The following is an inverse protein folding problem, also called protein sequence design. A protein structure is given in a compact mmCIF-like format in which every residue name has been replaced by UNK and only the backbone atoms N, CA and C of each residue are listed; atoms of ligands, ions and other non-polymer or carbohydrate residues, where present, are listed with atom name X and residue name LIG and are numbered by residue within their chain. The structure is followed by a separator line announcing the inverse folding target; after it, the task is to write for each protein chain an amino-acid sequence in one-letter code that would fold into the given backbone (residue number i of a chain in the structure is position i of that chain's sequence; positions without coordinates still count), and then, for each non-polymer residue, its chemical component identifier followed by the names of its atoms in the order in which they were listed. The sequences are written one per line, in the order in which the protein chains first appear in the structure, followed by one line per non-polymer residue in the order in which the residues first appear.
data_IF_086205192642
#
_entry.id   IF_086205192642
#
_cell.length_a   1.000
_cell.length_b   1.000
_cell.length_c   1.000
_cell.angle_alpha   90.00
_cell.angle_beta   90.00
_cell.angle_gamma   90.00
#
_symmetry.space_group_name_H-M   'P 1'
#
loop_
_entity.id
_entity.type
_entity.pdbx_description
1 polymer ?
#
# COMPACT_ATOMS: atom_id res chain seq x y z
N UNK A 1 12.70 10.71 10.31
CA UNK A 1 13.84 11.61 9.29
C UNK A 1 12.46 11.28 8.42
N UNK A 2 12.38 12.37 7.53
CA UNK A 2 12.22 12.15 5.88
C UNK A 2 12.33 10.90 5.30
N UNK A 3 11.73 9.95 4.90
CA UNK A 3 11.82 8.91 3.83
C UNK A 3 12.29 8.93 2.46
N UNK A 4 13.77 8.93 2.33
CA UNK A 4 14.52 9.30 0.88
C UNK A 4 13.83 8.65 -0.22
N UNK A 5 13.76 9.39 -1.41
CA UNK A 5 13.18 8.59 -2.59
C UNK A 5 13.77 8.84 -3.37
N UNK A 6 14.38 8.50 -4.79
CA UNK A 6 15.22 8.71 -5.94
C UNK A 6 13.92 8.04 -6.90
N UNK A 7 14.20 9.21 -7.68
CA UNK A 7 13.18 8.81 -9.05
C UNK A 7 14.49 8.95 -9.96
N UNK A 8 14.24 8.11 -10.64
CA UNK A 8 15.54 7.69 -12.44
C UNK A 8 14.23 7.33 -13.76
N UNK A 9 14.28 8.72 -14.29
CA UNK A 9 12.79 8.98 -15.40
C UNK A 9 13.45 9.80 -16.49
N UNK A 10 13.80 9.41 -17.50
CA UNK A 10 13.90 10.77 -18.53
C UNK A 10 12.67 11.20 -19.11
N UNK A 11 11.54 11.11 -18.95
CA UNK A 11 10.01 12.21 -19.09
C UNK A 11 10.13 12.92 -18.09
N UNK A 12 10.40 14.44 -18.15
CA UNK A 12 10.52 15.42 -17.53
C UNK A 12 8.79 15.82 -16.65
N UNK A 13 8.12 15.25 -17.71
CA UNK A 13 5.97 15.64 -17.40
C UNK A 13 6.19 14.85 -15.82
N UNK A 14 6.98 13.29 -16.10
CA UNK A 14 6.31 12.29 -15.24
C UNK A 14 7.47 12.34 -14.21
N UNK A 15 8.21 12.79 -14.53
CA UNK A 15 9.08 13.17 -13.34
C UNK A 15 8.73 14.56 -12.19
N UNK A 16 8.55 15.48 -13.02
CA UNK A 16 7.93 16.46 -12.24
C UNK A 16 6.33 16.25 -11.41
N UNK A 17 5.85 15.33 -12.01
CA UNK A 17 4.08 14.76 -11.64
C UNK A 17 4.79 13.54 -10.27
N UNK A 18 5.84 12.48 -10.28
CA UNK A 18 5.90 11.70 -9.14
C UNK A 18 6.34 13.00 -8.09
N UNK A 19 7.32 14.16 -8.60
CA UNK A 19 8.50 14.50 -7.11
C UNK A 19 7.21 15.37 -6.39
N UNK A 20 5.98 15.75 -7.71
CA UNK A 20 4.94 16.96 -6.50
C UNK A 20 4.22 16.09 -5.53
N UNK A 21 3.94 14.58 -6.30
CA UNK A 21 3.01 14.04 -5.32
C UNK A 21 4.15 13.38 -4.39
N UNK A 22 5.13 13.22 -4.39
CA UNK A 22 5.66 12.39 -3.23
C UNK A 22 5.99 13.50 -2.02
N UNK A 23 6.49 14.25 -2.96
CA UNK A 23 6.53 15.57 -2.04
C UNK A 23 5.52 15.70 -1.09
N UNK A 24 4.59 15.97 -1.89
CA UNK A 24 2.95 16.13 -0.79
C UNK A 24 2.88 15.58 0.38
N UNK A 25 2.96 13.70 0.19
CA UNK A 25 3.06 12.76 1.19
C UNK A 25 4.40 12.57 1.95
N UNK A 26 5.15 13.77 2.14
CA UNK A 26 6.47 13.97 2.54
C UNK A 26 7.34 13.22 2.60
N UNK A 27 7.35 12.36 1.55
CA UNK A 27 8.79 12.20 0.86
C UNK A 27 10.05 13.14 0.79
N UNK A 28 11.09 12.65 0.94
CA UNK A 28 12.34 13.85 0.54
C UNK A 28 12.79 13.19 -1.00
N UNK A 29 12.61 14.07 -1.71
CA UNK A 29 12.62 13.21 -3.05
C UNK A 29 14.01 13.88 -3.88
N UNK A 30 14.55 13.09 -4.92
CA UNK A 30 16.01 13.37 -5.33
C UNK A 30 15.68 12.45 -6.74
N UNK A 31 15.81 13.41 -8.13
CA UNK A 31 15.24 13.20 -9.51
C UNK A 31 16.44 13.02 -10.30
N UNK A 32 16.17 12.13 -11.05
CA UNK A 32 17.65 11.63 -12.12
C UNK A 32 17.22 11.50 -13.56
N UNK A 33 17.65 12.29 -14.42
CA UNK A 33 17.64 12.21 -15.36
C UNK A 33 18.13 11.14 -16.86
N UNK A 34 18.58 10.16 -16.25
CA UNK A 34 19.19 9.23 -16.79
C UNK A 34 19.68 8.24 -15.96
N UNK A 35 20.22 6.64 -16.56
CA UNK A 35 20.50 5.86 -15.55
C UNK A 35 21.97 5.81 -15.16
N UNK A 36 23.16 6.84 -15.65
CA UNK A 36 24.46 7.24 -15.38
C UNK A 36 23.93 8.13 -14.09
N UNK A 37 23.55 9.41 -14.03
CA UNK A 37 22.71 10.30 -13.05
C UNK A 37 22.20 9.43 -12.04
N UNK A 38 21.17 8.41 -12.16
CA UNK A 38 20.89 7.61 -11.38
C UNK A 38 21.39 6.90 -10.17
N UNK A 39 22.76 6.26 -10.83
CA UNK A 39 23.25 5.95 -10.20
C UNK A 39 24.26 6.35 -9.41
N UNK A 40 24.81 7.54 -10.13
CA UNK A 40 25.50 8.56 -9.45
C UNK A 40 25.07 9.24 -8.27
N UNK A 41 23.76 9.55 -8.14
CA UNK A 41 22.61 9.82 -7.02
C UNK A 41 22.58 9.13 -6.22
N UNK A 42 22.20 7.58 -6.61
CA UNK A 42 22.51 6.57 -5.58
C UNK A 42 23.29 6.68 -4.82
N UNK A 43 24.35 6.38 -5.31
CA UNK A 43 25.75 6.10 -4.59
C UNK A 43 25.99 7.35 -3.56
N UNK A 44 25.48 9.04 -3.52
CA UNK A 44 25.95 10.04 -2.90
C UNK A 44 25.22 10.17 -1.94
N UNK A 45 23.68 9.53 -1.99
CA UNK A 45 22.59 9.57 -1.00
C UNK A 45 22.22 8.24 -0.72
N UNK A 46 22.13 7.51 -0.99
CA UNK A 46 21.60 6.02 -0.13
C UNK A 46 20.39 6.12 0.19
N UNK A 47 19.54 6.28 -0.96
CA UNK A 47 18.28 6.56 -0.74
C UNK A 47 17.24 5.40 -0.23
N UNK A 48 16.38 5.46 0.67
CA UNK A 48 15.23 4.42 1.30
C UNK A 48 14.68 3.48 -0.12
N UNK A 49 14.41 4.10 -0.97
CA UNK A 49 13.57 3.90 -2.12
C UNK A 49 14.29 4.22 -3.84
N UNK A 50 13.75 3.67 -4.90
CA UNK A 50 14.03 3.74 -5.98
C UNK A 50 12.79 3.71 -6.64
N UNK A 51 12.49 4.41 -7.42
CA UNK A 51 11.62 4.15 -8.83
C UNK A 51 12.59 4.53 -10.21
N UNK A 52 12.27 3.37 -10.95
CA UNK A 52 12.93 3.46 -11.87
C UNK A 52 12.17 3.21 -12.94
N UNK A 53 12.91 3.93 -14.27
CA UNK A 53 11.76 3.76 -15.38
C UNK A 53 12.96 2.75 -16.05
N UNK A 54 12.02 1.83 -16.83
CA UNK A 54 13.20 0.54 -17.32
C UNK A 54 13.40 1.04 -18.77
N UNK A 55 12.58 1.95 -19.45
CA UNK A 55 12.79 2.59 -21.06
C UNK A 55 13.86 4.13 -21.12
N UNK A 56 15.06 4.05 -20.72
CA UNK A 56 15.69 5.38 -20.40
C UNK A 56 16.68 5.47 -21.82
N UNK A 57 17.29 6.63 -22.37
CA UNK A 57 18.31 6.14 -23.08
C UNK A 57 19.80 6.03 -22.38
N UNK A 58 20.68 5.34 -23.47
CA UNK A 58 21.90 4.64 -22.96
C UNK A 58 22.24 4.14 -21.99
N UNK A 59 21.79 3.77 -20.75
CA UNK A 59 21.56 3.26 -19.62
C UNK A 59 19.89 2.75 -19.54
N UNK A 60 19.35 1.74 -19.63
CA UNK A 60 17.95 1.11 -19.50
C UNK A 60 17.86 1.15 -17.80
N UNK A 61 16.47 1.01 -17.41
CA UNK A 61 16.41 1.06 -16.35
C UNK A 61 16.66 -0.57 -15.06
N UNK A 62 16.89 -1.59 -16.05
CA UNK A 62 17.40 -2.97 -15.87
C UNK A 62 18.92 -3.27 -15.39
N UNK A 63 20.08 -2.38 -16.74
CA UNK A 63 21.32 -2.48 -16.04
C UNK A 63 21.52 -1.28 -14.92
N UNK A 64 20.84 0.11 -14.36
CA UNK A 64 20.68 0.31 -13.12
C UNK A 64 20.37 -0.50 -12.15
N UNK A 65 19.46 -1.29 -12.23
CA UNK A 65 18.63 -2.05 -10.45
C UNK A 65 20.00 -3.67 -10.58
N UNK A 66 20.29 -4.17 -11.70
CA UNK A 66 21.45 -5.08 -12.09
C UNK A 66 22.76 -4.03 -11.04
N UNK A 67 22.98 -2.63 -11.53
CA UNK A 67 24.27 -2.26 -10.83
C UNK A 67 23.72 -1.79 -8.94
N UNK A 68 22.74 -1.64 -9.08
CA UNK A 68 22.35 -1.44 -7.70
C UNK A 68 22.58 -2.36 -6.65
N UNK A 69 21.68 -3.57 -7.43
CA UNK A 69 21.79 -4.90 -6.41
C UNK A 69 22.99 -5.55 -6.31
N UNK A 70 24.41 -5.21 -6.98
CA UNK A 70 25.65 -5.87 -6.58
C UNK A 70 26.46 -5.36 -5.40
N UNK A 71 25.18 -4.27 -4.60
CA UNK A 71 26.45 -3.44 -3.49
C UNK A 71 25.04 -3.13 -2.54
N UNK A 72 24.08 -3.28 -3.38
CA UNK A 72 22.58 -2.88 -1.98
C UNK A 72 21.60 -3.03 -2.04
N UNK A 73 21.00 -3.67 -1.06
CA UNK A 73 19.58 -3.95 -1.34
C UNK A 73 18.42 -3.09 -1.33
N UNK A 74 18.93 -1.76 -1.05
CA UNK A 74 18.01 -0.73 -1.23
C UNK A 74 16.56 -0.86 -1.87
N UNK A 75 15.16 -0.71 -1.85
CA UNK A 75 13.79 -1.20 -2.33
C UNK A 75 13.73 -0.44 -3.67
N UNK A 76 13.50 -1.61 -4.77
CA UNK A 76 13.44 -0.79 -6.12
C UNK A 76 11.61 -1.17 -7.17
N UNK A 77 11.40 -0.34 -6.84
CA UNK A 77 9.96 -0.35 -7.98
C UNK A 77 10.48 0.19 -9.23
N UNK A 78 9.94 -1.11 -10.63
CA UNK A 78 10.04 -0.62 -11.59
C UNK A 78 8.78 0.00 -12.21
N UNK A 79 9.18 1.03 -13.18
CA UNK A 79 7.91 1.81 -13.80
C UNK A 79 8.23 1.35 -15.31
N UNK A 80 7.10 0.50 -16.18
CA UNK A 80 7.31 -0.38 -17.21
C UNK A 80 6.20 0.68 -18.02
N UNK A 81 6.34 0.19 -19.64
CA UNK A 81 5.24 0.57 -20.54
C UNK A 81 4.63 -1.19 -20.57
N UNK A 82 3.51 -0.85 -20.88
CA UNK A 82 2.44 -1.87 -21.48
C UNK A 82 2.31 -2.53 -22.24
N UNK A 83 2.48 -3.47 -22.05
CA UNK A 83 3.47 -4.83 -23.31
C UNK A 83 4.25 -5.53 -23.13
N UNK A 84 5.35 -5.33 -22.21
CA UNK A 84 6.55 -6.02 -21.75
C UNK A 84 6.27 -6.91 -20.45
N UNK A 85 4.84 -7.71 -20.76
CA UNK A 85 4.45 -8.38 -19.98
C UNK A 85 5.57 -9.85 -19.78
N UNK A 86 5.79 -10.13 -21.07
CA UNK A 86 7.32 -11.17 -20.94
C UNK A 86 8.63 -11.01 -20.43
N UNK A 87 8.75 -9.68 -19.88
CA UNK A 87 10.03 -9.27 -19.31
C UNK A 87 9.33 -9.57 -17.64
N UNK A 88 8.12 -9.47 -16.94
CA UNK A 88 8.34 -9.89 -15.49
C UNK A 88 8.60 -11.02 -15.20
N UNK A 89 8.73 -12.05 -16.40
CA UNK A 89 9.46 -13.51 -15.78
C UNK A 89 10.99 -13.48 -16.07
N UNK A 90 11.60 -11.97 -16.73
CA UNK A 90 13.29 -11.64 -16.86
C UNK A 90 12.78 -10.79 -15.95
N UNK A 91 12.09 -9.81 -15.34
CA UNK A 91 11.77 -9.46 -14.35
C UNK A 91 11.98 -9.93 -12.86
N UNK A 92 11.64 -11.11 -12.75
CA UNK A 92 11.84 -11.32 -11.04
C UNK A 92 13.31 -11.93 -11.23
N UNK A 93 14.26 -11.97 -11.90
CA UNK A 93 15.73 -12.07 -12.22
C UNK A 93 16.28 -11.41 -12.02
N UNK A 94 15.76 -10.05 -12.32
CA UNK A 94 16.72 -8.59 -12.01
C UNK A 94 16.90 -8.08 -10.74
N UNK A 95 15.96 -8.58 -9.69
CA UNK A 95 15.70 -8.19 -8.52
C UNK A 95 15.28 -6.64 -7.93
N UNK A 96 14.17 -6.75 -8.86
CA UNK A 96 13.55 -5.27 -8.47
C UNK A 96 12.33 -5.80 -7.32
N UNK A 97 11.87 -5.31 -6.49
CA UNK A 97 10.90 -5.49 -5.52
C UNK A 97 9.24 -5.05 -6.28
N UNK A 98 9.01 -4.55 -7.22
CA UNK A 98 7.85 -4.57 -7.40
C UNK A 98 8.15 -3.76 -8.92
N UNK A 99 7.22 -3.89 -9.65
CA UNK A 99 6.36 -3.69 -10.66
C UNK A 99 5.32 -2.65 -10.60
N UNK A 100 5.43 -1.36 -11.74
CA UNK A 100 3.57 -0.55 -11.86
C UNK A 100 4.05 -0.36 -13.41
N UNK A 101 2.84 -0.47 -14.09
CA UNK A 101 3.21 -0.10 -15.61
C UNK A 101 2.38 1.00 -15.96
N UNK A 102 3.17 1.73 -16.57
CA UNK A 102 2.59 2.89 -17.50
C UNK A 102 1.71 2.84 -18.25
N UNK A 103 -0.07 3.57 -18.29
CA UNK A 103 0.10 4.92 -17.64
C UNK A 103 -0.71 3.90 -16.03
N UNK A 104 -0.44 5.09 -15.38
CA UNK A 104 -0.76 4.43 -13.41
C UNK A 104 -1.37 5.31 -13.37
N UNK A 105 -2.04 5.06 -12.08
CA UNK A 105 -2.26 5.66 -11.20
C UNK A 105 -1.71 6.47 -9.66
N UNK A 106 -1.74 7.53 -9.41
CA UNK A 106 -1.21 7.88 -8.45
C UNK A 106 -0.80 7.16 -7.30
N UNK A 107 -2.38 7.10 -6.85
CA UNK A 107 -2.93 6.21 -5.81
C UNK A 107 -2.51 4.87 -5.86
N UNK A 108 -2.53 4.26 -6.91
CA UNK A 108 -2.14 2.69 -7.26
C UNK A 108 -0.46 3.00 -6.98
N UNK A 109 0.65 3.82 -7.03
CA UNK A 109 2.18 3.79 -7.21
C UNK A 109 2.37 3.91 -6.02
N UNK A 110 1.60 4.99 -4.73
CA UNK A 110 1.36 5.60 -3.61
C UNK A 110 1.37 4.02 -2.66
N UNK A 111 -0.05 3.40 -2.45
CA UNK A 111 0.31 2.50 -1.81
C UNK A 111 1.32 0.89 -2.30
N UNK A 112 1.84 0.95 -3.22
CA UNK A 112 2.97 -0.14 -3.92
C UNK A 112 4.26 0.81 -3.16
N UNK A 113 4.13 1.60 -3.15
CA UNK A 113 5.90 2.48 -2.55
C UNK A 113 5.50 2.13 -0.97
N UNK A 114 4.64 1.80 -0.55
CA UNK A 114 4.32 2.23 1.26
C UNK A 114 4.42 0.18 1.26
N UNK A 115 4.02 -0.22 0.78
CA UNK A 115 3.86 -2.13 0.72
C UNK A 115 5.63 -2.17 0.32
N UNK A 116 6.22 -1.82 -0.08
CA UNK A 116 7.59 -1.75 -0.70
C UNK A 116 8.24 -1.76 0.96
N UNK A 117 7.89 -0.74 0.79
CA UNK A 117 9.02 0.16 2.22
C UNK A 117 8.64 -0.41 3.28
N UNK A 118 7.51 -0.93 3.72
CA UNK A 118 7.02 -1.87 5.22
C UNK A 118 7.60 -3.20 5.21
N UNK A 119 8.11 -3.81 4.45
CA UNK A 119 8.46 -5.27 3.71
C UNK A 119 10.33 -5.15 4.17
N UNK A 120 10.73 -3.56 3.97
CA UNK A 120 12.03 -3.85 4.37
C UNK A 120 12.39 -3.09 5.64
N UNK A 121 11.60 -2.84 6.17
CA UNK A 121 11.82 -1.88 7.49
C UNK A 121 12.10 -0.42 7.46
N UNK A 122 11.91 0.27 6.24
CA UNK A 122 12.25 1.57 6.20
C UNK A 122 11.20 2.60 6.19
N UNK A 123 9.94 2.14 7.05
CA UNK A 123 9.14 2.77 7.11
C UNK A 123 9.13 3.42 7.86
N UNK A 124 8.93 4.79 8.03
CA UNK A 124 8.79 5.51 9.36
C UNK A 124 8.19 4.78 10.30
N UNK A 125 8.79 4.62 11.65
CA UNK A 125 8.05 3.95 13.00
C UNK A 125 6.73 5.41 13.68
N UNK A 126 6.00 5.85 13.08
CA UNK A 126 4.76 6.59 12.99
C UNK A 126 3.80 6.37 12.05
N UNK A 127 2.98 5.54 12.56
CA UNK A 127 1.92 5.27 12.59
C UNK A 127 1.46 4.79 10.90
N UNK A 128 2.07 3.13 10.30
CA UNK A 128 1.08 2.61 9.51
C UNK A 128 1.26 1.28 9.74
N UNK A 129 1.50 0.77 10.84
CA UNK A 129 0.60 -0.38 11.03
C UNK A 129 0.00 -0.48 10.51
N UNK A 130 -0.80 -2.09 9.87
CA UNK A 130 -2.16 -1.87 9.47
C UNK A 130 -2.93 -2.38 10.60
N UNK A 131 -2.29 -1.88 11.89
CA UNK A 131 -2.96 -2.48 13.44
C UNK A 131 -3.26 -1.06 14.06
N UNK A 132 -4.79 -1.84 14.14
CA UNK A 132 -5.49 -0.45 15.23
C UNK A 132 -6.21 -1.34 16.33
N UNK A 133 -5.78 -0.75 17.44
CA UNK A 133 -5.63 -0.90 18.80
C UNK A 133 -7.43 -0.36 19.46
N UNK A 134 -8.35 -0.68 20.21
CA UNK A 134 -9.21 -0.57 20.64
C UNK A 134 -9.51 -1.14 22.00
N UNK A 135 -10.22 -0.88 23.34
CA UNK A 135 -10.32 -1.25 23.74
C UNK A 135 -10.86 -3.02 24.21
N UNK A 136 -10.10 -3.53 24.46
CA UNK A 136 -10.05 -5.38 24.22
C UNK A 136 -9.94 -5.93 23.06
N UNK A 137 -9.60 -4.65 22.11
CA UNK A 137 -9.49 -5.21 20.75
C UNK A 137 -8.04 -4.88 19.76
N UNK A 138 -7.65 -5.73 18.96
CA UNK A 138 -6.63 -5.60 18.39
C UNK A 138 -6.47 -6.46 17.12
N UNK A 139 -6.61 -5.41 15.88
CA UNK A 139 -6.62 -6.01 14.48
C UNK A 139 -5.31 -5.71 13.64
N UNK A 140 -4.80 -6.56 13.88
CA UNK A 140 -3.12 -6.30 12.91
C UNK A 140 -3.51 -6.82 11.47
N UNK A 141 -3.51 -6.82 10.63
CA UNK A 141 -3.89 -6.73 9.17
C UNK A 141 -2.33 -7.21 8.67
N UNK A 142 -1.17 -6.84 9.16
CA UNK A 142 -0.14 -7.26 8.90
C UNK A 142 0.27 -8.72 9.31
N UNK A 143 -0.06 -9.62 10.57
CA UNK A 143 -0.15 -10.55 11.30
C UNK A 143 -1.17 -11.60 10.60
N UNK A 144 -2.62 -10.78 10.21
CA UNK A 144 -3.90 -11.18 9.59
C UNK A 144 -4.46 -11.46 11.32
N UNK A 145 -4.33 -11.25 12.32
CA UNK A 145 -4.92 -11.66 13.44
C UNK A 145 -6.05 -10.76 14.07
N UNK A 146 -7.02 -11.26 14.58
CA UNK A 146 -8.18 -10.38 15.20
C UNK A 146 -7.69 -11.08 16.87
N UNK A 147 -7.28 -9.78 17.62
CA UNK A 147 -7.07 -10.31 18.79
C UNK A 147 -8.28 -9.39 19.62
N UNK A 148 -8.83 -10.20 20.83
CA UNK A 148 -10.32 -9.76 21.70
C UNK A 148 -9.77 -10.55 23.05
N UNK A 149 -9.67 -10.01 24.02
CA UNK A 149 -9.19 -10.00 25.39
C UNK A 149 -8.09 -10.30 25.39
N UNK A 150 -7.16 -10.49 24.56
CA UNK A 150 -5.55 -11.16 24.48
C UNK A 150 -5.76 -12.25 23.91
N UNK A 151 -6.74 -13.01 23.00
CA UNK A 151 -6.82 -14.44 22.92
C UNK A 151 -7.05 -13.49 21.45
N UNK A 152 -6.51 -14.75 20.42
CA UNK A 152 -7.04 -14.61 18.92
C UNK A 152 -8.26 -15.30 18.62
N UNK A 153 -9.19 -14.60 17.83
CA UNK A 153 -9.79 -15.16 17.12
C UNK A 153 -9.73 -15.27 15.56
N UNK A 154 -10.10 -16.29 15.38
CA UNK A 154 -10.18 -17.06 14.11
C UNK A 154 -11.84 -15.99 13.26
N UNK A 155 -10.92 -15.27 11.75
CA UNK A 155 -12.00 -14.26 11.33
C UNK A 155 -10.73 -14.52 9.97
N UNK A 156 -11.93 -14.84 9.00
CA UNK A 156 -11.49 -15.00 7.47
C UNK A 156 -11.22 -13.72 7.05
N UNK A 157 -10.44 -13.84 6.45
CA UNK A 157 -9.46 -12.27 5.35
C UNK A 157 -10.41 -11.86 5.21
N UNK A 158 -11.76 -11.78 4.28
CA UNK A 158 -12.38 -10.49 4.13
C UNK A 158 -13.39 -9.99 5.34
N UNK A 159 -13.42 -10.98 6.11
CA UNK A 159 -14.42 -9.75 7.80
C UNK A 159 -13.07 -9.09 8.29
N UNK A 160 -11.68 -9.63 8.22
CA UNK A 160 -10.88 -9.09 8.49
C UNK A 160 -10.67 -7.60 8.31
N UNK A 161 -10.97 -7.67 6.49
CA UNK A 161 -10.38 -6.26 5.38
C UNK A 161 -11.53 -5.37 5.74
N UNK A 162 -12.83 -6.09 6.18
CA UNK A 162 -13.82 -5.26 6.31
C UNK A 162 -14.04 -4.36 7.99
N UNK A 163 -13.59 -5.08 8.80
CA UNK A 163 -13.28 -4.77 10.17
C UNK A 163 -12.13 -3.35 9.83
N UNK A 164 -10.98 -3.77 9.77
CA UNK A 164 -10.08 -3.05 9.64
C UNK A 164 -10.60 -2.17 8.87
N UNK A 165 -11.03 -2.07 7.39
CA UNK A 165 -11.21 -0.66 6.80
C UNK A 165 -12.55 0.54 7.55
N UNK A 166 -13.34 -0.57 8.02
CA UNK A 166 -14.51 0.33 8.77
C UNK A 166 -13.58 1.24 10.30
N UNK A 167 -12.93 0.37 10.54
CA UNK A 167 -12.03 0.92 12.07
C UNK A 167 -11.12 1.57 11.76
N UNK A 168 -10.94 1.33 10.73
CA UNK A 168 -9.36 2.27 9.94
C UNK A 168 -10.30 4.31 10.00
N UNK A 169 -11.63 4.42 10.11
CA UNK A 169 -12.66 5.67 10.21
C UNK A 169 -13.40 5.96 10.86
N UNK A 170 -13.05 5.82 12.26
CA UNK A 170 -14.44 5.79 13.30
C UNK A 170 -15.24 6.67 12.96
N UNK A 171 -16.36 6.79 13.33
CA UNK A 171 -17.38 7.15 13.56
C UNK A 171 -18.16 7.56 11.99
N UNK A 172 -17.11 7.29 10.89
CA UNK A 172 -17.49 7.50 9.08
C UNK A 172 -18.84 6.38 8.68
N UNK A 173 -19.58 6.61 8.20
CA UNK A 173 -20.56 5.97 7.51
C UNK A 173 -20.51 5.51 5.97
N UNK A 174 -20.55 4.63 5.97
CA UNK A 174 -19.89 3.60 4.81
C UNK A 174 -21.50 3.10 3.87
N UNK A 175 -21.67 3.77 2.79
CA UNK A 175 -22.65 2.52 1.71
C UNK A 175 -22.11 1.09 1.83
N UNK A 176 -23.05 -0.13 1.51
CA UNK A 176 -22.88 -1.19 1.22
C UNK A 176 -22.26 -1.00 -0.16
N UNK A 177 -22.40 -0.48 -0.75
CA UNK A 177 -21.81 -0.42 -2.19
C UNK A 177 -20.14 0.20 -2.01
N UNK A 178 -20.21 0.86 -1.37
CA UNK A 178 -18.73 1.84 -0.90
C UNK A 178 -18.18 0.74 -0.49
N UNK A 179 -18.37 -0.49 0.42
CA UNK A 179 -17.96 -1.19 1.68
C UNK A 179 -17.58 -2.69 0.41
N UNK A 180 -18.59 -2.55 -0.52
CA UNK A 180 -18.34 -3.68 -1.39
C UNK A 180 -16.92 -3.57 -2.63
N UNK A 181 -16.90 -2.49 -3.12
CA UNK A 181 -16.30 -2.03 -3.73
C UNK A 181 -14.76 -1.81 -3.10
N UNK A 182 -14.47 -1.45 -1.94
CA UNK A 182 -13.43 -1.08 -1.38
C UNK A 182 -12.82 -2.58 -0.36
N UNK A 183 -13.45 -3.42 0.05
CA UNK A 183 -13.10 -4.48 0.44
C UNK A 183 -13.19 -5.89 -0.72
N UNK A 184 -13.71 -5.91 -1.62
CA UNK A 184 -14.02 -6.56 -2.56
C UNK A 184 -13.60 -6.36 -4.00
N UNK A 185 -13.26 -5.14 -4.46
CA UNK A 185 -13.52 -4.85 -5.71
C UNK A 185 -14.09 -4.37 -6.32
N UNK A 186 -14.01 -3.56 -7.59
CA UNK A 186 -14.90 -3.22 -8.30
C UNK A 186 -14.78 -3.79 -9.50
N UNK A 187 -14.13 -4.95 -9.37
CA UNK A 187 -14.42 -6.33 -10.11
C UNK A 187 -15.85 -7.12 -9.73
N UNK A 188 -16.14 -7.23 -8.16
CA UNK A 188 -16.74 -8.04 -8.11
C UNK A 188 -18.29 -7.82 -8.28
N UNK A 189 -18.68 -8.86 -9.03
CA UNK A 189 -20.14 -8.62 -9.38
C UNK A 189 -21.29 -9.36 -8.70
N UNK A 190 -20.83 -9.44 -7.08
CA UNK A 190 -21.64 -9.71 -6.21
C UNK A 190 -22.45 -8.97 -5.57
N UNK A 191 -24.11 -9.15 -5.01
CA UNK A 191 -24.83 -8.17 -4.09
C UNK A 191 -24.09 -7.46 -2.96
N UNK A 192 -24.16 -6.55 -3.01
CA UNK A 192 -24.24 -5.80 -1.85
C UNK A 192 -24.19 -5.86 -0.62
N UNK A 193 -25.42 -7.28 -0.63
CA UNK A 193 -26.01 -8.09 1.03
C UNK A 193 -24.55 -8.90 1.25
N UNK A 194 -23.69 -9.23 0.45
CA UNK A 194 -22.37 -9.86 0.54
C UNK A 194 -21.72 -9.30 2.16
N UNK A 195 -22.14 -7.67 2.16
CA UNK A 195 -21.67 -6.88 3.20
C UNK A 195 -22.25 -7.21 4.35
N UNK A 196 -23.65 -7.24 4.28
CA UNK A 196 -24.53 -7.44 5.78
C UNK A 196 -23.88 -8.94 6.13
N UNK A 197 -23.88 -9.98 5.41
CA UNK A 197 -23.06 -11.23 6.18
C UNK A 197 -21.95 -11.26 6.80
N UNK A 198 -21.11 -10.48 6.25
CA UNK A 198 -19.42 -10.25 7.04
C UNK A 198 -19.97 -9.48 8.40
N UNK A 199 -20.77 -8.24 8.07
CA UNK A 199 -21.44 -7.53 9.51
C UNK A 199 -21.80 -8.15 10.45
N UNK A 200 -22.56 -9.37 10.06
CA UNK A 200 -23.52 -10.41 11.56
C UNK A 200 -22.42 -11.10 11.81
N UNK A 201 -21.44 -11.74 10.89
CA UNK A 201 -20.92 -12.46 11.29
C UNK A 201 -19.75 -12.18 12.35
N UNK A 202 -18.97 -10.58 11.84
CA UNK A 202 -18.35 -9.88 12.60
C UNK A 202 -18.95 -9.60 14.11
N UNK A 203 -19.88 -9.34 13.88
CA UNK A 203 -20.90 -8.53 15.32
C UNK A 203 -20.92 -10.11 16.31
N UNK A 204 -21.16 -11.00 15.59
CA UNK A 204 -21.45 -12.44 16.75
C UNK A 204 -20.13 -12.88 17.09
N UNK A 205 -18.71 -12.35 16.74
CA UNK A 205 -17.66 -12.53 17.28
C UNK A 205 -16.95 -11.08 17.96
N UNK A 206 -17.87 -10.14 18.05
CA UNK A 206 -17.97 -8.66 18.94
C UNK A 206 -18.60 -8.59 19.82
N UNK A 207 -19.51 -9.35 20.35
CA UNK A 207 -20.75 -9.17 20.94
C UNK A 207 -20.13 -9.52 22.22
N UNK A 208 -20.32 -8.29 22.97
CA UNK A 208 -20.07 -7.98 24.38
C UNK A 208 -18.46 -7.89 24.84
N UNK A 209 -17.96 -7.74 24.15
CA UNK A 209 -16.53 -7.15 23.83
C UNK A 209 -16.08 -5.93 24.93
N UNK A 210 -16.82 -4.47 24.47
CA UNK A 210 -16.59 -3.40 24.65
C UNK A 210 -17.73 -2.73 24.75
N UNK A 211 -17.95 -1.68 25.50
CA UNK A 211 -18.91 -0.83 25.82
C UNK A 211 -18.49 0.66 25.23
N UNK A 212 -17.35 0.92 24.88
CA UNK A 212 -16.06 1.82 24.22
C UNK A 212 -16.62 2.15 22.98
N UNK A 213 -16.72 0.67 22.06
CA UNK A 213 -16.73 0.89 20.25
C UNK A 213 -17.73 -0.27 19.97
N UNK A 214 -18.72 -0.29 18.85
CA UNK A 214 -19.36 -1.14 18.35
C UNK A 214 -19.45 -0.89 16.67
N UNK A 215 -19.68 -2.40 15.82
CA UNK A 215 -20.12 -2.22 14.58
C UNK A 215 -21.61 -1.59 13.88
N UNK A 216 -22.33 -0.10 14.17
CA UNK A 216 -23.52 0.04 13.98
C UNK A 216 -23.98 0.12 12.36
N UNK A 217 -25.06 -0.08 12.55
CA UNK A 217 -25.89 0.02 11.49
C UNK A 217 -26.51 1.56 11.27
N UNK A 218 -26.50 2.14 10.37
CA UNK A 218 -27.19 3.41 9.99
C UNK A 218 -28.43 3.38 8.79
N UNK A 219 -29.45 3.18 9.38
CA UNK A 219 -30.73 2.84 8.88
C UNK A 219 -30.69 3.21 7.30
N UNK A 220 -31.11 2.82 6.12
CA UNK A 220 -31.03 3.15 5.24
C UNK A 220 -30.07 3.87 4.55
N UNK A 221 -28.52 3.71 5.40
CA UNK A 221 -27.32 3.79 4.64
C UNK A 221 -26.14 3.19 4.27
N UNK A 222 -25.84 2.21 5.73
CA UNK A 222 -24.88 1.24 5.21
C UNK A 222 -24.24 1.13 7.09
N UNK A 223 -23.05 1.16 7.34
CA UNK A 223 -22.63 1.05 8.55
C UNK A 223 -21.39 1.64 8.97
N UNK A 224 -21.02 1.85 10.30
CA UNK A 224 -20.06 2.24 11.12
C UNK A 224 -19.15 1.26 11.78
N UNK A 225 -17.98 1.58 12.34
CA UNK A 225 -17.47 1.40 13.58
C UNK A 225 -17.71 2.97 14.14
N UNK A 226 -18.35 2.61 15.59
CA UNK A 226 -18.75 3.93 16.35
C UNK A 226 -17.79 3.46 17.31
N UNK A 227 -16.87 4.69 17.62
CA UNK A 227 -16.19 4.45 18.99
C UNK A 227 -16.83 6.07 19.33
N UNK A 228 -17.42 5.68 21.13
CA UNK A 228 -18.29 6.40 22.36
C UNK A 228 -17.26 7.38 22.73
#
# INVERSE_FOLDING_TARGET
MAISVLIVEDDRNIQELLQLYLEKEGYAVTVASDGGQGLSKFRAIKPDLVLLDVMMPVMDGWAVCKAIRADSQTPIIMLTAKGETDDKVTGLKSGADDYVTKPFEMKELLARIEAVLRRTGNAPAEESSRRLTFDKMTIDMDAFELIIDGKKVDTPPKEMELLFYLASSPNRVYTRNQLLDEVWGFDYFGDSRTVDVHVKRLREKLEGVSESWNLKTVWGVGYKFEVL
#
